data_IF_662730234983
#
_entry.id   IF_662730234983
#
_cell.length_a   1.000
_cell.length_b   1.000
_cell.length_c   1.000
_cell.angle_alpha   90.00
_cell.angle_beta   90.00
_cell.angle_gamma   90.00
#
_symmetry.space_group_name_H-M   'P 1'
#
loop_
_entity.id
_entity.type
_entity.pdbx_description
1 polymer ?
#
# COMPACT_ATOMS: atom_id res chain seq x y z
N UNK A 1 -3.05 41.38 47.53
CA UNK A 1 -3.12 41.69 46.37
C UNK A 1 -2.29 40.83 45.26
N UNK A 2 -1.37 41.09 45.83
CA UNK A 2 0.21 40.68 44.61
C UNK A 2 0.11 39.15 44.56
N UNK A 3 0.16 38.01 45.94
CA UNK A 3 0.27 36.86 45.37
C UNK A 3 -0.97 36.53 44.94
N UNK A 4 -2.25 36.76 44.68
CA UNK A 4 -3.26 36.38 44.07
C UNK A 4 -2.96 36.43 42.34
N UNK A 5 -2.39 37.47 42.01
CA UNK A 5 -1.82 37.71 40.47
C UNK A 5 -0.44 36.91 40.02
N UNK A 6 0.24 36.13 40.94
CA UNK A 6 0.72 35.15 40.62
C UNK A 6 0.43 33.96 40.17
N UNK A 7 -0.40 33.49 41.37
CA UNK A 7 -1.34 32.25 41.05
C UNK A 7 -1.93 32.26 40.22
N UNK A 8 -2.91 33.11 39.55
CA UNK A 8 -3.31 33.71 38.11
C UNK A 8 -2.52 33.66 37.09
N UNK A 9 -1.69 33.93 36.87
CA UNK A 9 -0.33 33.69 35.93
C UNK A 9 0.33 32.40 36.02
N UNK A 10 0.49 31.56 37.12
CA UNK A 10 1.18 30.30 37.08
C UNK A 10 -0.22 29.29 36.40
N UNK A 11 -1.70 29.52 36.74
CA UNK A 11 -2.10 28.84 36.35
C UNK A 11 -2.70 29.21 34.91
N UNK A 12 -2.60 30.65 34.09
CA UNK A 12 -2.38 30.86 32.78
C UNK A 12 -1.40 30.15 32.16
N UNK A 13 0.04 30.34 32.77
CA UNK A 13 1.04 29.31 31.93
C UNK A 13 0.98 28.16 31.86
N UNK A 14 0.05 27.26 32.82
CA UNK A 14 -0.26 25.99 32.92
C UNK A 14 -1.46 25.84 31.95
N UNK A 15 -2.20 26.46 32.10
CA UNK A 15 -3.42 26.28 30.91
C UNK A 15 -2.68 26.68 29.51
N UNK A 16 -1.89 27.60 29.30
CA UNK A 16 -0.90 27.54 27.81
C UNK A 16 0.10 26.36 27.41
N UNK A 17 0.60 26.05 28.75
CA UNK A 17 1.09 24.63 28.53
C UNK A 17 0.16 23.29 28.13
N UNK A 18 -0.88 23.37 28.35
CA UNK A 18 -1.72 22.32 28.28
C UNK A 18 -2.90 22.86 26.79
N UNK A 19 -2.90 24.53 26.52
CA UNK A 19 -3.48 24.53 25.34
C UNK A 19 -2.10 24.46 24.22
N UNK A 20 -0.96 24.67 24.14
CA UNK A 20 -0.08 24.36 23.55
C UNK A 20 0.61 22.61 23.47
N UNK A 21 -0.16 21.45 24.27
CA UNK A 21 -0.57 20.02 23.65
C UNK A 21 -1.69 20.50 22.98
N UNK A 22 -1.64 21.03 21.74
CA UNK A 22 -2.65 20.55 20.48
C UNK A 22 -2.00 19.72 20.48
N UNK A 23 -2.73 18.14 20.64
CA UNK A 23 -2.58 17.30 19.72
C UNK A 23 -1.79 17.49 18.60
N UNK A 24 -0.61 17.30 17.79
CA UNK A 24 -0.03 17.82 17.13
C UNK A 24 -0.93 17.79 15.71
N UNK A 25 -1.86 18.23 15.18
CA UNK A 25 -2.89 18.10 14.24
C UNK A 25 -2.57 17.38 13.15
N UNK A 26 -1.48 16.65 12.79
CA UNK A 26 -0.43 15.84 11.79
C UNK A 26 -1.40 14.42 11.82
N UNK A 27 -1.91 14.28 10.32
CA UNK A 27 -2.35 13.88 10.02
C UNK A 27 -1.99 12.45 9.58
N UNK A 28 -2.29 11.43 10.06
CA UNK A 28 -1.80 9.69 9.31
C UNK A 28 -1.90 9.58 8.24
N UNK A 29 -0.68 9.29 7.51
CA UNK A 29 -0.36 9.03 6.03
C UNK A 29 -1.35 7.31 6.08
N UNK A 30 -1.77 6.99 5.47
CA UNK A 30 -2.54 5.72 4.94
C UNK A 30 -2.86 6.00 2.96
N UNK A 31 -3.16 4.63 2.72
CA UNK A 31 -4.11 4.86 1.21
C UNK A 31 -5.04 5.69 1.66
N UNK A 32 -5.63 5.93 2.43
CA UNK A 32 -7.34 6.58 2.87
C UNK A 32 -6.63 7.95 2.38
N UNK A 33 -5.60 8.52 3.25
CA UNK A 33 -5.17 9.64 2.62
C UNK A 33 -4.05 10.29 1.54
N UNK A 34 -3.73 9.64 1.28
CA UNK A 34 -2.89 9.33 -0.28
C UNK A 34 -3.15 10.38 -1.02
N UNK A 35 -3.08 12.02 -1.36
CA UNK A 35 -3.70 12.27 -2.60
C UNK A 35 -3.17 11.98 -3.87
N UNK A 36 -4.37 11.97 -4.43
CA UNK A 36 -4.77 11.25 -6.08
C UNK A 36 -5.87 12.17 -6.64
N UNK A 37 -6.31 11.83 -7.37
CA UNK A 37 -7.69 12.05 -8.47
C UNK A 37 -7.84 10.98 -9.18
N UNK A 38 -9.23 10.33 -8.40
CA UNK A 38 -9.77 9.37 -9.02
C UNK A 38 -10.64 9.28 -9.69
N UNK A 39 -10.70 9.12 -11.11
CA UNK A 39 -12.18 9.63 -11.92
C UNK A 39 -12.81 7.85 -12.71
N UNK A 40 -13.96 7.65 -12.15
CA UNK A 40 -14.72 6.81 -12.65
C UNK A 40 -15.43 6.80 -13.75
N UNK A 41 -15.10 5.79 -14.66
CA UNK A 41 -15.94 6.11 -16.21
C UNK A 41 -17.07 4.92 -16.18
N UNK A 42 -18.04 5.43 -16.22
CA UNK A 42 -19.32 4.51 -16.03
C UNK A 42 -20.11 4.04 -17.05
N UNK A 43 -20.01 3.44 -17.60
CA UNK A 43 -21.11 2.68 -18.87
C UNK A 43 -22.64 2.85 -18.29
N UNK A 44 -23.14 3.85 -18.81
CA UNK A 44 -24.46 4.20 -18.84
C UNK A 44 -25.70 3.73 -20.16
N UNK A 45 -25.05 2.62 -20.72
CA UNK A 45 -25.86 2.08 -22.23
C UNK A 45 -26.95 0.84 -22.15
N UNK A 46 -27.73 0.99 -23.09
CA UNK A 46 -28.79 -0.11 -23.46
C UNK A 46 -28.33 -1.50 -22.40
N UNK A 47 -27.33 -1.97 -22.53
CA UNK A 47 -26.51 -3.26 -22.76
C UNK A 47 -26.86 -3.86 -20.91
N UNK A 48 -25.96 -2.33 -20.35
CA UNK A 48 -26.08 -2.07 -18.76
C UNK A 48 -27.75 -2.49 -17.76
N UNK A 49 -28.71 -1.27 -18.89
CA UNK A 49 -29.85 -1.06 -18.07
C UNK A 49 -29.83 -1.11 -16.72
N UNK A 50 -31.07 -0.35 -16.45
CA UNK A 50 -30.98 1.01 -15.40
C UNK A 50 -31.32 0.09 -14.15
N UNK A 51 -31.24 -1.09 -13.72
CA UNK A 51 -31.46 -1.82 -13.03
C UNK A 51 -30.01 -2.40 -12.60
N UNK A 52 -28.94 -2.74 -13.32
CA UNK A 52 -27.90 -3.06 -12.91
C UNK A 52 -26.80 -1.89 -13.19
N UNK A 53 -27.44 -0.51 -13.60
CA UNK A 53 -26.46 0.96 -13.38
C UNK A 53 -27.07 1.44 -12.26
N UNK A 54 -27.84 0.68 -11.14
CA UNK A 54 -27.98 0.76 -9.75
C UNK A 54 -27.13 -0.08 -8.90
N UNK A 55 -26.56 -1.15 -9.74
CA UNK A 55 -25.69 -2.04 -8.44
C UNK A 55 -24.29 -1.03 -9.05
N UNK A 56 -24.06 -0.24 -10.29
CA UNK A 56 -22.92 -0.03 -10.59
C UNK A 56 -22.39 1.15 -9.63
N UNK A 57 -24.13 1.87 -9.40
CA UNK A 57 -23.67 3.14 -8.38
C UNK A 57 -23.40 3.28 -7.09
N UNK A 58 -24.23 1.96 -6.58
CA UNK A 58 -24.07 1.12 -5.44
C UNK A 58 -22.06 0.75 -5.04
N UNK A 59 -21.70 -0.02 -6.25
CA UNK A 59 -20.43 0.38 -6.04
C UNK A 59 -19.51 0.73 -5.95
N UNK A 60 -19.98 2.12 -7.04
CA UNK A 60 -18.97 3.43 -7.00
C UNK A 60 -19.13 3.84 -5.67
N UNK A 61 -20.37 4.09 -4.53
CA UNK A 61 -20.30 4.79 -3.39
C UNK A 61 -19.68 3.78 -2.09
N UNK A 62 -19.76 2.49 -2.33
CA UNK A 62 -19.16 1.89 -2.00
C UNK A 62 -18.01 1.39 -1.66
N UNK A 63 -17.18 1.67 -3.04
CA UNK A 63 -15.75 1.71 -3.24
C UNK A 63 -15.26 3.40 -2.77
N UNK A 64 -16.00 4.33 -2.69
CA UNK A 64 -15.57 6.02 -2.50
C UNK A 64 -15.69 5.80 -0.74
N UNK A 65 -15.96 5.32 -0.03
CA UNK A 65 -16.22 5.27 1.32
C UNK A 65 -14.92 4.92 1.76
N UNK A 66 -14.05 3.78 1.19
CA UNK A 66 -12.60 3.42 1.82
C UNK A 66 -11.89 5.12 1.86
N UNK A 67 -12.10 5.77 0.87
CA UNK A 67 -10.83 6.74 0.63
C UNK A 67 -11.74 8.57 1.85
N UNK A 68 -10.80 9.21 2.25
CA UNK A 68 -10.88 10.08 2.53
C UNK A 68 -10.85 11.62 1.43
N UNK A 69 -11.87 11.92 1.43
CA UNK A 69 -12.15 12.99 0.17
C UNK A 69 -12.04 14.59 0.88
N UNK A 70 -10.87 15.61 -0.23
CA UNK A 70 -11.20 16.82 -0.04
C UNK A 70 -9.63 17.18 -0.61
N UNK A 71 -9.63 18.64 -0.91
CA UNK A 71 -8.54 19.57 -1.20
C UNK A 71 -7.00 18.69 -1.12
N UNK A 72 -6.73 18.11 0.16
CA UNK A 72 -5.57 17.28 0.52
C UNK A 72 -5.29 16.22 0.34
N UNK A 73 -6.23 15.16 -0.39
CA UNK A 73 -6.25 13.96 0.14
C UNK A 73 -7.01 13.73 -1.80
N UNK A 74 -7.70 12.50 -1.54
CA UNK A 74 -8.50 11.60 -2.44
C UNK A 74 -9.42 13.17 -3.03
N UNK A 75 -9.35 13.43 -4.55
CA UNK A 75 -10.58 14.21 -4.90
C UNK A 75 -10.88 12.88 -6.26
N UNK A 76 -12.28 13.05 -5.95
CA UNK A 76 -13.46 11.72 -7.07
C UNK A 76 -13.74 12.80 -7.94
N UNK A 77 -13.60 11.90 -9.55
CA UNK A 77 -14.39 12.77 -10.52
C UNK A 77 -15.51 11.16 -11.41
N UNK A 78 -16.35 11.35 -11.95
CA UNK A 78 -17.37 10.84 -12.02
C UNK A 78 -17.88 11.17 -14.06
N UNK A 79 -17.89 10.54 -14.76
CA UNK A 79 -18.03 10.67 -15.93
C UNK A 79 -19.48 9.26 -16.27
N UNK A 80 -20.50 9.24 -16.75
CA UNK A 80 -21.19 8.04 -17.16
C UNK A 80 -21.32 8.61 -18.93
N UNK A 81 -21.20 7.47 -19.62
CA UNK A 81 -21.16 7.56 -20.88
C UNK A 81 -22.05 6.69 -21.97
N UNK A 82 -22.85 7.06 -22.50
CA UNK A 82 -23.57 6.19 -23.37
C UNK A 82 -23.14 6.33 -25.26
N UNK A 83 -24.26 7.25 -25.78
CA UNK A 83 -24.13 7.89 -27.04
C UNK A 83 -22.96 9.38 -27.08
N UNK A 84 -22.79 9.92 -25.65
CA UNK A 84 -22.16 10.78 -24.92
C UNK A 84 -21.93 10.78 -24.00
N UNK A 85 -20.35 11.24 -23.15
CA UNK A 85 -20.29 10.95 -22.32
C UNK A 85 -20.58 12.40 -21.55
N UNK A 86 -21.19 12.44 -20.17
CA UNK A 86 -21.84 13.20 -19.55
C UNK A 86 -20.52 13.33 -18.25
N UNK A 87 -20.38 14.55 -18.07
CA UNK A 87 -20.15 14.91 -16.68
C UNK A 87 -20.32 15.30 -15.47
N UNK A 88 -20.61 14.29 -14.39
CA UNK A 88 -21.25 13.61 -13.50
C UNK A 88 -20.81 14.65 -12.45
N UNK A 89 -19.78 13.92 -11.99
CA UNK A 89 -18.84 14.93 -10.86
C UNK A 89 -18.08 15.22 -11.40
N UNK A 90 -17.16 16.65 -11.52
CA UNK A 90 -16.08 17.42 -12.16
C UNK A 90 -15.09 16.87 -10.71
N UNK A 91 -13.82 16.63 -10.66
CA UNK A 91 -12.38 16.70 -9.61
C UNK A 91 -12.67 18.47 -8.89
N UNK A 92 -12.56 18.17 -7.52
CA UNK A 92 -12.04 18.66 -6.71
C UNK A 92 -13.37 19.66 -5.92
N UNK A 93 -15.13 19.25 -6.73
CA UNK A 93 -16.13 20.04 -6.17
C UNK A 93 -16.34 19.62 -4.63
N UNK A 94 -15.90 18.83 -3.99
CA UNK A 94 -16.48 18.07 -2.76
C UNK A 94 -15.19 18.21 -1.49
N UNK A 95 -15.32 18.44 -0.49
CA UNK A 95 -14.19 18.68 0.46
C UNK A 95 -14.34 17.68 1.22
N UNK A 96 -15.47 16.77 1.36
CA UNK A 96 -15.94 15.69 1.98
C UNK A 96 -16.45 14.97 1.35
N UNK A 97 -16.53 13.28 1.99
CA UNK A 97 -17.54 11.77 1.14
C UNK A 97 -18.72 11.78 1.42
N UNK A 98 -19.39 12.58 2.50
CA UNK A 98 -21.20 12.69 2.55
C UNK A 98 -21.41 13.32 1.52
N UNK A 99 -20.85 14.54 0.97
CA UNK A 99 -21.78 15.43 -0.33
C UNK A 99 -21.24 14.68 -1.42
N UNK A 100 -20.05 13.88 -1.38
CA UNK A 100 -19.69 13.29 -2.86
C UNK A 100 -20.89 12.19 -3.18
N UNK A 101 -20.89 11.32 -2.05
CA UNK A 101 -22.29 10.14 -1.77
C UNK A 101 -23.25 10.73 -2.29
N UNK A 102 -23.83 11.88 -1.63
CA UNK A 102 -25.42 12.03 -2.29
C UNK A 102 -25.41 12.73 -3.93
N UNK A 103 -24.51 13.07 -3.83
CA UNK A 103 -24.05 13.34 -5.80
C UNK A 103 -24.25 12.33 -6.82
N UNK A 104 -23.10 11.42 -6.12
CA UNK A 104 -23.56 9.77 -6.82
C UNK A 104 -24.46 9.19 -6.91
N UNK A 105 -25.46 9.24 -5.69
CA UNK A 105 -26.52 8.60 -5.81
C UNK A 105 -27.86 8.98 -6.78
N UNK A 106 -27.43 10.37 -6.92
CA UNK A 106 -28.55 11.26 -7.80
C UNK A 106 -27.88 10.99 -9.00
N UNK A 107 -27.28 10.18 -9.51
CA UNK A 107 -26.68 9.84 -11.04
C UNK A 107 -27.95 9.25 -11.88
N UNK A 108 -28.19 9.62 -13.19
CA UNK A 108 -29.20 8.80 -13.47
C UNK A 108 -28.97 8.18 -14.53
N UNK A 109 -29.67 7.06 -14.85
CA UNK A 109 -29.30 6.09 -16.03
C UNK A 109 -28.98 6.83 -17.55
N UNK A 110 -28.61 6.79 -18.36
CA UNK A 110 -28.33 7.04 -19.66
C UNK A 110 -29.17 6.35 -20.59
N UNK A 111 -29.03 5.41 -21.01
CA UNK A 111 -29.40 4.96 -22.02
C UNK A 111 -28.55 4.60 -23.35
N UNK A 112 -28.66 4.36 -24.50
CA UNK A 112 -27.90 4.31 -25.43
C UNK A 112 -26.92 3.62 -26.19
N UNK A 113 -25.90 4.03 -26.78
CA UNK A 113 -24.57 3.28 -27.26
C UNK A 113 -23.79 3.55 -26.28
N UNK A 114 -22.69 2.40 -26.56
CA UNK A 114 -21.36 2.37 -25.85
C UNK A 114 -20.03 3.14 -26.37
N UNK A 115 -19.80 4.14 -26.66
CA UNK A 115 -18.58 5.18 -27.19
C UNK A 115 -17.59 5.05 -25.83
N UNK A 116 -17.15 3.92 -25.81
CA UNK A 116 -15.90 3.93 -24.21
C UNK A 116 -14.84 4.74 -24.80
N UNK A 117 -14.39 4.72 -26.24
CA UNK A 117 -13.20 5.89 -26.17
C UNK A 117 -13.39 7.29 -26.17
N UNK A 118 -14.28 7.55 -26.77
CA UNK A 118 -14.68 8.84 -26.08
C UNK A 118 -15.30 9.05 -24.71
N UNK A 119 -15.66 8.36 -23.96
CA UNK A 119 -15.26 8.48 -22.50
C UNK A 119 -14.28 8.82 -21.88
N UNK A 120 -13.20 8.13 -22.32
CA UNK A 120 -11.68 8.31 -22.15
C UNK A 120 -10.91 8.99 -22.81
N UNK A 121 -11.17 9.99 -23.44
CA UNK A 121 -11.38 11.00 -23.99
C UNK A 121 -11.59 12.51 -23.37
N UNK A 122 -12.75 12.42 -23.26
CA UNK A 122 -13.56 13.33 -22.34
C UNK A 122 -13.09 13.53 -21.34
N UNK A 123 -12.75 12.16 -20.45
CA UNK A 123 -11.99 12.46 -18.84
C UNK A 123 -10.37 12.59 -18.81
N UNK A 124 -10.23 12.94 -19.80
CA UNK A 124 -8.87 13.21 -20.23
C UNK A 124 -9.03 15.24 -20.19
N UNK A 125 -9.50 15.44 -21.14
CA UNK A 125 -9.95 17.07 -21.51
C UNK A 125 -10.70 17.49 -20.58
N UNK A 126 -11.60 16.88 -19.81
CA UNK A 126 -12.38 17.57 -18.94
C UNK A 126 -12.27 17.76 -17.52
N UNK A 127 -11.31 16.30 -17.00
CA UNK A 127 -11.55 16.16 -15.70
C UNK A 127 -9.83 16.25 -15.26
N UNK A 128 -8.99 15.61 -16.06
CA UNK A 128 -7.71 15.29 -15.80
C UNK A 128 -6.56 16.21 -16.22
N UNK A 129 -6.89 16.90 -17.31
CA UNK A 129 -6.44 18.40 -17.89
C UNK A 129 -7.05 19.67 -17.09
N UNK A 130 -8.52 19.48 -16.19
CA UNK A 130 -8.53 20.61 -15.25
C UNK A 130 -7.99 20.79 -13.93
N UNK A 131 -7.48 19.56 -13.67
CA UNK A 131 -6.81 19.50 -12.31
C UNK A 131 -5.16 19.74 -12.20
N UNK A 132 -5.07 20.95 -11.28
CA UNK A 132 -3.70 21.55 -11.57
C UNK A 132 -3.00 20.84 -10.10
N UNK A 133 -3.41 19.75 -10.07
CA UNK A 133 -2.23 18.43 -8.96
C UNK A 133 -1.79 17.92 -9.40
N UNK A 134 0.09 17.86 -9.27
CA UNK A 134 0.53 17.35 -9.53
C UNK A 134 0.73 16.02 -8.80
N UNK A 135 0.03 15.04 -9.04
CA UNK A 135 -0.32 13.32 -8.27
C UNK A 135 -0.61 12.61 -9.15
N UNK A 136 -0.91 10.98 -8.56
CA UNK A 136 -1.35 10.29 -9.07
C UNK A 136 -2.65 10.25 -9.84
N UNK A 137 -2.69 9.84 -10.84
CA UNK A 137 -4.23 10.05 -11.66
C UNK A 137 -4.58 8.58 -12.20
N UNK A 138 -5.21 8.53 -11.51
CA UNK A 138 -6.05 6.96 -12.06
C UNK A 138 -7.56 6.90 -12.76
N UNK A 139 -7.61 6.20 -13.32
CA UNK A 139 -8.94 6.49 -13.81
C UNK A 139 -9.54 4.60 -13.72
N UNK A 140 -10.35 4.54 -13.83
CA UNK A 140 -11.63 3.06 -13.55
C UNK A 140 -12.79 3.74 -14.48
N UNK A 141 -12.23 2.52 -15.85
CA UNK A 141 -13.10 2.06 -17.09
C UNK A 141 -14.00 1.32 -16.07
N UNK A 142 -15.60 1.15 -16.23
CA UNK A 142 -16.33 0.19 -16.09
C UNK A 142 -17.67 -0.15 -17.50
N UNK A 143 -17.39 -1.11 -17.80
CA UNK A 143 -18.40 -1.50 -19.39
C UNK A 143 -18.70 -3.07 -18.83
N UNK A 144 -19.75 -3.51 -19.72
CA UNK A 144 -20.40 -4.35 -19.66
C UNK A 144 -20.35 -4.64 -21.03
N UNK A 145 -19.34 -4.38 -22.07
CA UNK A 145 -19.70 -4.65 -23.86
C UNK A 145 -18.79 -4.23 -24.48
N UNK A 146 -18.45 -4.36 -25.43
CA UNK A 146 -17.77 -4.03 -26.64
C UNK A 146 -18.21 -2.45 -26.95
N UNK A 147 -17.05 -1.46 -27.25
CA UNK A 147 -17.56 -0.43 -27.36
C UNK A 147 -17.75 -0.50 -29.36
N UNK A 148 -18.50 0.68 -29.65
CA UNK A 148 -18.74 0.96 -30.82
C UNK A 148 -17.80 2.11 -31.81
N UNK A 149 -16.48 2.70 -30.88
CA UNK A 149 -16.06 3.01 -31.51
C UNK A 149 -14.23 2.85 -30.91
N UNK A 150 -13.26 3.32 -31.39
CA UNK A 150 -11.51 3.19 -31.31
C UNK A 150 -11.74 3.49 -29.54
N UNK A 151 -11.02 2.44 -28.87
CA UNK A 151 -10.36 2.84 -27.50
C UNK A 151 -9.06 3.10 -27.40
N UNK A 152 -8.35 2.18 -28.27
CA UNK A 152 -6.67 2.32 -27.97
C UNK A 152 -5.75 3.57 -28.01
N UNK A 153 -6.28 4.41 -29.10
CA UNK A 153 -5.88 5.64 -29.56
C UNK A 153 -6.16 6.53 -27.92
N UNK A 154 -7.87 6.84 -27.46
CA UNK A 154 -7.73 7.08 -26.46
C UNK A 154 -7.27 6.49 -25.13
N UNK A 155 -6.74 5.37 -24.94
CA UNK A 155 -6.18 4.83 -23.88
C UNK A 155 -5.11 4.94 -23.93
N UNK A 156 -4.35 5.46 -25.21
CA UNK A 156 -2.86 5.38 -25.28
C UNK A 156 -2.84 6.84 -25.29
N UNK A 157 -3.55 8.02 -25.29
CA UNK A 157 -3.23 9.07 -25.36
C UNK A 157 -3.14 9.33 -23.53
N UNK A 158 -4.38 8.84 -22.76
CA UNK A 158 -4.29 8.44 -21.23
C UNK A 158 -2.92 8.40 -20.17
N UNK A 159 -2.71 7.19 -21.10
CA UNK A 159 -1.18 6.86 -20.65
C UNK A 159 -0.47 7.78 -20.68
N UNK A 160 0.00 8.14 -21.92
CA UNK A 160 0.93 9.63 -22.13
C UNK A 160 1.05 10.35 -21.50
N UNK A 161 -0.76 11.03 -20.87
CA UNK A 161 -0.87 11.84 -19.84
C UNK A 161 -0.32 11.74 -18.85
N UNK A 162 -0.16 9.93 -18.26
CA UNK A 162 0.70 9.44 -16.63
C UNK A 162 -0.89 9.25 -16.46
N UNK A 163 -2.44 9.21 -16.69
CA UNK A 163 -2.97 8.60 -15.96
C UNK A 163 -2.85 6.73 -16.29
N UNK A 164 -3.07 6.33 -14.90
CA UNK A 164 -2.89 5.20 -14.67
C UNK A 164 -4.42 4.34 -15.14
N UNK A 165 -4.74 3.82 -15.69
CA UNK A 165 -6.71 3.04 -16.39
C UNK A 165 -6.24 1.60 -15.83
N UNK A 166 -7.53 1.42 -15.02
CA UNK A 166 -7.90 0.09 -14.80
C UNK A 166 -8.91 -0.38 -15.78
N UNK A 167 -9.73 -1.32 -16.18
CA UNK A 167 -10.57 -2.05 -16.96
C UNK A 167 -11.25 -2.97 -16.63
N UNK A 168 -12.73 -2.71 -15.92
CA UNK A 168 -13.52 -3.74 -14.86
C UNK A 168 -15.07 -4.02 -16.34
N UNK A 169 -14.27 -5.38 -16.88
CA UNK A 169 -15.65 -5.84 -17.57
C UNK A 169 -16.73 -7.01 -16.65
N UNK A 170 -17.98 -6.53 -17.24
CA UNK A 170 -18.91 -6.98 -16.55
C UNK A 170 -20.09 -7.88 -17.25
N UNK A 171 -20.19 -9.15 -17.13
CA UNK A 171 -20.82 -10.03 -17.92
C UNK A 171 -20.41 -10.41 -19.44
N UNK A 172 -20.88 -11.27 -20.14
CA UNK A 172 -20.44 -11.83 -21.27
C UNK A 172 -19.78 -10.97 -22.35
N UNK A 173 -20.87 -10.25 -22.64
CA UNK A 173 -20.32 -9.18 -23.98
C UNK A 173 -19.54 -8.65 -24.02
N UNK A 174 -18.63 -8.81 -23.25
CA UNK A 174 -17.35 -8.06 -23.16
C UNK A 174 -16.07 -9.00 -24.11
N UNK A 175 -15.03 -7.95 -24.72
CA UNK A 175 -13.89 -8.28 -25.62
C UNK A 175 -13.13 -7.76 -24.83
N UNK A 176 -12.07 -9.32 -24.23
CA UNK A 176 -11.04 -9.12 -23.59
C UNK A 176 -9.90 -8.00 -24.37
N UNK A 177 -9.41 -8.71 -25.44
CA UNK A 177 -8.33 -7.55 -25.84
C UNK A 177 -9.03 -6.24 -26.26
N UNK A 178 -10.13 -5.30 -26.07
CA UNK A 178 -10.09 -4.16 -25.74
C UNK A 178 -10.36 -3.87 -24.49
N UNK A 179 -10.55 -4.81 -23.46
CA UNK A 179 -10.58 -4.23 -22.10
C UNK A 179 -8.59 -4.35 -21.53
N UNK A 180 -8.03 -5.01 -22.45
CA UNK A 180 -6.78 -5.08 -22.23
C UNK A 180 -6.06 -4.06 -23.31
N UNK A 181 -6.47 -3.22 -24.38
CA UNK A 181 -6.52 -2.24 -24.99
C UNK A 181 -6.26 -0.73 -23.80
N UNK A 182 -7.37 -1.06 -23.03
CA UNK A 182 -8.13 0.29 -22.19
C UNK A 182 -7.00 0.50 -21.14
N UNK A 183 -6.59 -1.05 -20.33
CA UNK A 183 -6.02 -0.94 -18.91
C UNK A 183 -4.81 -0.85 -19.30
N UNK A 184 -4.01 -0.38 -18.11
CA UNK A 184 -2.56 -0.86 -17.98
C UNK A 184 -2.17 -1.57 -17.94
N UNK A 185 -0.72 -1.80 -17.98
CA UNK A 185 0.15 -3.01 -18.19
C UNK A 185 0.63 -3.42 -16.72
N UNK A 186 1.20 -4.39 -16.30
CA UNK A 186 0.43 -5.77 -17.17
C UNK A 186 -0.91 -6.03 -16.76
N UNK A 187 -1.77 -6.69 -17.58
CA UNK A 187 -3.22 -7.12 -17.75
C UNK A 187 -4.01 -7.67 -16.42
N UNK A 188 -3.14 -8.38 -16.04
CA UNK A 188 -2.88 -9.38 -14.64
C UNK A 188 -3.44 -8.47 -13.85
N UNK A 189 -3.07 -6.87 -13.75
CA UNK A 189 -3.09 -5.93 -12.49
C UNK A 189 -3.94 -5.03 -12.41
N UNK A 190 -4.31 -4.47 -14.37
CA UNK A 190 -5.15 -3.68 -14.22
C UNK A 190 -6.57 -3.89 -15.12
N UNK A 191 -6.94 -5.57 -15.32
CA UNK A 191 -7.81 -5.94 -15.80
C UNK A 191 -8.40 -6.83 -14.89
N UNK A 192 -9.78 -6.22 -15.03
CA UNK A 192 -10.91 -7.25 -13.76
C UNK A 192 -11.84 -7.40 -14.74
N UNK A 193 -12.24 -9.23 -14.64
CA UNK A 193 -13.28 -9.77 -15.51
C UNK A 193 -14.20 -10.13 -14.27
N UNK A 194 -15.78 -9.80 -14.40
CA UNK A 194 -16.76 -10.18 -13.25
C UNK A 194 -17.75 -10.42 -14.27
N UNK A 195 -18.16 -11.79 -13.47
CA UNK A 195 -19.42 -12.64 -14.22
C UNK A 195 -20.92 -12.03 -14.21
N UNK A 196 -20.89 -11.12 -13.11
CA UNK A 196 -22.25 -10.27 -13.39
C UNK A 196 -22.32 -9.55 -12.32
N UNK A 197 -23.21 -8.37 -12.45
CA UNK A 197 -23.17 -7.11 -11.69
C UNK A 197 -23.59 -7.45 -10.05
N UNK A 198 -23.86 -8.43 -9.73
CA UNK A 198 -23.96 -9.02 -8.46
C UNK A 198 -22.49 -8.79 -7.73
N UNK A 199 -21.72 -9.43 -8.81
CA UNK A 199 -20.41 -10.09 -8.52
C UNK A 199 -19.34 -8.84 -8.45
N UNK A 200 -19.85 -7.67 -9.01
CA UNK A 200 -18.87 -6.58 -8.71
C UNK A 200 -18.71 -6.47 -7.05
N UNK A 201 -19.35 -6.34 -6.26
CA UNK A 201 -19.32 -6.69 -5.01
C UNK A 201 -18.17 -7.22 -4.59
N UNK A 202 -17.80 -8.37 -4.72
CA UNK A 202 -16.98 -8.88 -4.61
C UNK A 202 -15.24 -8.33 -5.20
N UNK A 203 -14.92 -7.88 -5.92
CA UNK A 203 -13.93 -7.17 -6.42
C UNK A 203 -13.20 -5.94 -5.79
N UNK A 204 -14.82 -5.34 -4.78
CA UNK A 204 -14.32 -4.25 -4.42
C UNK A 204 -13.04 -4.06 -3.32
N UNK A 205 -12.63 -4.99 -2.31
CA UNK A 205 -11.51 -4.79 -1.84
C UNK A 205 -10.64 -5.24 -2.64
N UNK A 206 -10.51 -6.02 -3.69
CA UNK A 206 -9.25 -6.35 -4.32
C UNK A 206 -9.22 -4.85 -5.45
N UNK A 207 -10.16 -4.06 -6.11
CA UNK A 207 -9.80 -2.41 -6.46
C UNK A 207 -9.10 -2.02 -5.79
N UNK A 208 -9.76 -1.64 -4.37
CA UNK A 208 -9.50 -0.92 -2.93
C UNK A 208 -7.79 -1.49 -2.88
N UNK A 209 -7.16 -2.38 -2.52
CA UNK A 209 -5.95 -2.76 -3.21
C UNK A 209 -5.19 -2.01 -3.89
N UNK A 210 -5.77 -2.46 -5.34
CA UNK A 210 -4.67 -1.69 -6.25
C UNK A 210 -4.67 -0.36 -6.21
N UNK A 211 -5.82 0.48 -6.03
CA UNK A 211 -5.91 1.50 -5.97
C UNK A 211 -4.98 2.07 -4.78
N UNK A 212 -4.92 1.27 -3.70
CA UNK A 212 -3.98 1.88 -2.58
C UNK A 212 -2.34 1.25 -2.98
N UNK A 213 -2.05 0.57 -3.98
CA UNK A 213 -0.75 0.22 -4.54
C UNK A 213 -0.21 1.57 -5.31
N UNK A 214 -1.13 1.84 -5.99
CA UNK A 214 -0.91 3.11 -7.38
C UNK A 214 -0.79 4.68 -6.54
N UNK A 215 -1.61 4.46 -5.57
CA UNK A 215 -1.52 6.06 -4.43
C UNK A 215 -0.33 5.62 -3.32
N UNK A 216 -0.11 4.76 -2.72
CA UNK A 216 1.12 4.77 -1.90
C UNK A 216 2.56 4.23 -1.91
N UNK A 217 2.52 3.23 -3.60
CA UNK A 217 3.98 2.95 -3.36
C UNK A 217 4.60 3.54 -4.75
N UNK A 218 5.80 4.33 -4.19
CA UNK A 218 6.09 5.20 -5.31
C UNK A 218 7.20 4.58 -6.58
N UNK A 219 8.26 3.25 -6.20
CA UNK A 219 9.15 2.77 -5.79
C UNK A 219 8.70 1.42 -6.92
N UNK A 220 9.45 0.88 -8.11
CA UNK A 220 9.05 -0.39 -8.85
C UNK A 220 10.81 -1.33 -8.61
N UNK A 221 10.29 -2.32 -8.12
CA UNK A 221 11.04 -3.47 -7.60
C UNK A 221 11.75 -4.58 -8.47
N UNK A 222 12.97 -4.59 -8.99
CA UNK A 222 13.10 -5.54 -10.04
C UNK A 222 12.78 -6.87 -9.22
N UNK A 223 12.23 -7.91 -9.97
CA UNK A 223 11.54 -9.06 -9.44
C UNK A 223 12.33 -9.84 -10.61
N UNK A 224 12.00 -11.19 -10.78
CA UNK A 224 12.33 -12.20 -11.39
C UNK A 224 11.48 -12.07 -12.83
N UNK A 225 10.28 -11.96 -12.46
CA UNK A 225 8.79 -12.25 -13.30
C UNK A 225 8.48 -10.65 -14.14
N UNK A 226 8.75 -9.47 -13.07
CA UNK A 226 7.82 -8.46 -13.34
C UNK A 226 8.82 -7.22 -12.22
N UNK A 227 8.44 -5.95 -12.45
CA UNK A 227 8.42 -4.74 -11.66
C UNK A 227 7.38 -5.00 -10.83
N UNK A 228 7.47 -5.13 -9.56
CA UNK A 228 6.84 -5.15 -8.25
C UNK A 228 6.82 -3.57 -7.89
N UNK A 229 5.85 -3.24 -7.16
CA UNK A 229 5.18 -2.29 -6.25
C UNK A 229 5.58 -2.01 -5.05
N UNK A 230 6.79 -1.52 -4.54
CA UNK A 230 6.80 -1.49 -3.15
C UNK A 230 7.79 -0.54 -2.52
N UNK A 231 8.54 -0.70 -1.55
CA UNK A 231 9.72 -0.19 -0.90
C UNK A 231 11.27 -1.01 -0.58
N UNK A 232 12.02 -0.18 -1.50
CA UNK A 232 13.49 -1.04 -1.12
C UNK A 232 13.91 -0.15 0.38
N UNK A 233 13.81 -1.03 1.64
CA UNK A 233 14.09 0.09 2.78
C UNK A 233 15.64 0.15 2.88
N UNK A 234 16.48 -0.74 1.95
CA UNK A 234 17.94 -0.51 2.28
C UNK A 234 18.14 0.60 1.58
N UNK A 235 17.58 0.74 0.05
CA UNK A 235 17.99 1.86 -0.84
C UNK A 235 17.34 3.22 0.05
N UNK A 236 16.41 3.18 0.19
CA UNK A 236 16.02 4.26 1.41
C UNK A 236 16.67 4.86 1.93
N UNK A 237 17.54 4.06 3.06
CA UNK A 237 18.08 4.52 4.33
C UNK A 237 19.67 5.03 3.81
N UNK A 238 19.25 4.36 2.59
CA UNK A 238 21.21 5.29 1.77
C UNK A 238 22.42 4.34 2.33
N UNK A 239 21.82 2.46 2.20
CA UNK A 239 22.89 1.75 2.95
C UNK A 239 24.13 1.70 2.20
N UNK A 240 23.76 1.82 0.83
CA UNK A 240 25.74 1.81 -0.11
C UNK A 240 26.46 2.84 0.26
N UNK A 241 25.93 3.78 0.96
CA UNK A 241 26.85 5.05 1.17
C UNK A 241 27.21 5.03 2.67
N UNK A 242 26.24 4.55 3.41
CA UNK A 242 26.86 4.22 4.62
C UNK A 242 27.18 2.79 4.90
N UNK A 243 27.29 2.30 4.39
CA UNK A 243 27.49 0.55 4.93
C UNK A 243 28.97 0.28 3.63
N UNK A 244 30.41 0.62 4.34
CA UNK A 244 30.73 0.20 3.54
C UNK A 244 31.68 -0.94 2.88
N UNK A 245 31.25 -1.97 4.18
CA UNK A 245 31.76 -3.02 3.83
C UNK A 245 31.02 -4.16 3.31
N UNK A 246 30.82 -4.61 2.01
CA UNK A 246 29.80 -5.50 1.43
C UNK A 246 30.57 -7.15 1.38
N UNK A 247 29.84 -7.87 2.00
CA UNK A 247 29.75 -9.78 1.96
C UNK A 247 29.14 -10.31 0.95
N UNK A 248 29.49 -11.59 0.67
CA UNK A 248 28.63 -12.19 -0.40
C UNK A 248 28.54 -13.68 0.43
N UNK A 249 27.49 -13.95 0.18
CA UNK A 249 26.87 -15.16 0.45
C UNK A 249 27.19 -15.96 -0.52
N UNK A 250 27.42 -17.32 0.32
CA UNK A 250 28.76 -18.88 -0.62
C UNK A 250 27.72 -19.41 -1.62
N UNK A 251 26.78 -19.40 -1.37
CA UNK A 251 25.94 -20.17 -1.74
C UNK A 251 24.99 -19.39 -3.21
N UNK A 252 25.25 -18.30 -3.37
CA UNK A 252 23.94 -17.39 -4.43
C UNK A 252 25.02 -16.29 -4.91
N UNK A 253 25.75 -16.07 -4.65
CA UNK A 253 27.14 -15.13 -5.34
C UNK A 253 26.00 -13.20 -4.62
N UNK A 254 25.16 -13.44 -4.07
CA UNK A 254 24.00 -12.34 -3.43
C UNK A 254 25.37 -11.41 -2.70
N UNK A 255 25.13 -10.01 -2.81
CA UNK A 255 26.06 -9.39 -2.16
C UNK A 255 25.44 -8.60 -1.18
N UNK A 256 25.43 -8.66 0.13
CA UNK A 256 25.11 -8.16 1.38
C UNK A 256 26.52 -7.36 2.10
N UNK A 257 25.63 -6.61 3.16
CA UNK A 257 26.37 -5.60 3.80
C UNK A 257 26.36 -6.01 5.30
N UNK A 258 27.93 -5.90 6.04
CA UNK A 258 27.67 -5.78 6.83
C UNK A 258 27.56 -4.87 7.64
N UNK A 259 27.04 -5.00 8.44
CA UNK A 259 26.32 -3.63 9.14
C UNK A 259 27.02 -3.98 11.31
N UNK A 260 27.41 -3.02 11.59
CA UNK A 260 28.31 -2.37 12.54
C UNK A 260 27.65 -1.53 13.36
N UNK A 261 28.07 -1.76 14.74
CA UNK A 261 27.53 -0.92 15.70
C UNK A 261 27.72 0.59 15.41
N UNK A 262 28.85 1.72 14.73
CA UNK A 262 29.08 2.86 14.30
C UNK A 262 28.19 3.14 13.26
N UNK A 263 27.45 2.06 12.06
CA UNK A 263 26.55 2.80 11.37
C UNK A 263 25.22 2.83 11.74
N UNK A 264 25.15 4.16 11.49
CA UNK A 264 23.34 4.53 11.83
C UNK A 264 22.29 4.41 10.20
N UNK A 265 21.45 3.41 10.58
CA UNK A 265 20.51 3.43 9.11
C UNK A 265 19.36 3.79 9.76
N UNK A 266 18.97 5.30 9.92
CA UNK A 266 18.12 5.76 10.25
C UNK A 266 17.69 7.09 8.53
N UNK A 267 16.54 7.08 8.70
CA UNK A 267 15.88 8.25 7.72
C UNK A 267 14.42 8.62 8.08
N UNK A 268 13.90 9.90 8.04
CA UNK A 268 12.85 10.24 7.94
C UNK A 268 12.15 9.36 7.05
N UNK A 269 11.02 8.94 7.96
CA UNK A 269 10.05 8.30 7.46
C UNK A 269 9.16 8.85 6.59
N UNK A 270 9.34 10.42 6.15
CA UNK A 270 8.50 10.62 4.65
C UNK A 270 9.66 10.30 3.61
N UNK A 271 10.83 10.24 3.80
CA UNK A 271 11.69 10.28 2.38
C UNK A 271 11.35 8.64 2.14
N UNK A 272 11.19 7.47 3.28
CA UNK A 272 10.55 6.30 2.58
C UNK A 272 9.46 6.04 2.12
N UNK A 273 8.84 6.72 3.23
CA UNK A 273 7.03 6.23 2.98
C UNK A 273 6.08 7.41 2.80
N UNK A 274 6.19 8.26 2.02
CA UNK A 274 6.12 9.97 1.67
C UNK A 274 4.39 9.12 1.77
N UNK A 275 3.58 8.27 1.71
CA UNK A 275 1.88 8.00 1.84
C UNK A 275 1.74 7.78 2.81
N UNK A 276 2.61 6.79 3.76
CA UNK A 276 2.49 5.57 4.34
C UNK A 276 2.46 4.34 4.00
N UNK A 277 1.89 3.29 4.45
CA UNK A 277 1.44 2.09 3.66
C UNK A 277 0.39 1.65 3.00
N UNK A 278 0.24 0.79 2.40
CA UNK A 278 -1.19 0.10 1.76
C UNK A 278 -1.37 -0.86 3.10
N UNK A 279 -2.72 -0.53 2.94
CA UNK A 279 -3.41 -1.61 4.08
C UNK A 279 -3.23 -3.42 3.85
N UNK A 280 -2.84 -3.82 2.92
CA UNK A 280 -1.85 -4.92 3.15
C UNK A 280 -0.83 -5.14 1.82
N UNK A 281 0.24 -6.32 2.69
CA UNK A 281 1.32 -6.27 2.10
C UNK A 281 2.41 -6.95 2.46
N UNK A 282 3.53 -7.33 1.76
CA UNK A 282 4.57 -8.14 1.90
C UNK A 282 5.78 -7.82 2.51
N UNK A 283 6.18 -7.69 3.82
CA UNK A 283 7.79 -7.50 4.21
C UNK A 283 8.73 -8.23 4.46
N UNK A 284 9.60 -8.41 3.25
CA UNK A 284 10.76 -9.63 3.42
C UNK A 284 11.96 -8.85 3.99
N UNK A 285 12.65 -9.71 4.94
CA UNK A 285 13.76 -9.10 5.42
C UNK A 285 14.82 -10.88 5.02
N UNK A 286 16.17 -10.62 4.45
CA UNK A 286 17.18 -11.70 4.19
C UNK A 286 18.14 -11.15 5.24
N UNK A 287 18.80 -11.97 6.09
CA UNK A 287 19.46 -11.58 7.87
C UNK A 287 20.55 -12.52 7.94
N UNK A 288 21.57 -12.24 8.89
CA UNK A 288 22.23 -12.87 9.51
C UNK A 288 22.43 -12.61 11.00
N UNK A 289 21.78 -13.11 11.94
CA UNK A 289 21.69 -12.89 13.05
C UNK A 289 23.27 -12.65 13.87
N UNK A 290 23.97 -11.50 14.45
CA UNK A 290 24.76 -11.91 15.31
C UNK A 290 24.88 -11.47 16.78
N UNK A 291 23.79 -11.44 17.28
CA UNK A 291 23.79 -10.97 18.45
C UNK A 291 22.26 -11.57 19.14
N UNK A 292 22.22 -11.89 20.13
CA UNK A 292 21.60 -12.92 20.88
C UNK A 292 20.28 -11.69 21.70
N UNK A 293 20.89 -10.69 21.91
CA UNK A 293 19.56 -9.98 22.63
C UNK A 293 18.17 -9.34 21.73
N UNK A 294 17.68 -8.68 22.66
CA UNK A 294 16.68 -8.26 21.86
C UNK A 294 16.45 -6.62 21.36
N UNK A 295 16.08 -6.69 19.84
CA UNK A 295 16.35 -5.46 19.17
C UNK A 295 15.69 -5.53 17.91
N UNK A 296 15.33 -4.33 17.16
CA UNK A 296 14.02 -3.80 16.54
C UNK A 296 15.25 -4.21 15.22
N UNK A 297 14.40 -4.93 14.56
CA UNK A 297 15.08 -5.34 12.98
C UNK A 297 14.52 -4.13 12.09
N UNK A 298 13.59 -3.87 12.18
CA UNK A 298 12.98 -2.28 11.51
C UNK A 298 11.79 -2.11 12.66
N UNK A 299 11.74 -0.71 12.15
CA UNK A 299 10.68 -0.35 13.29
C UNK A 299 10.43 1.48 11.93
N UNK A 300 9.24 1.95 12.92
CA UNK A 300 9.19 3.05 12.36
C UNK A 300 8.48 3.40 13.89
N UNK A 301 8.95 4.97 14.14
CA UNK A 301 8.96 5.71 15.49
C UNK A 301 7.95 6.98 14.56
N UNK A 302 7.37 7.37 15.19
CA UNK A 302 6.55 9.12 15.73
C UNK A 302 7.47 9.83 15.55
N UNK A 303 7.10 11.59 16.06
CA UNK A 303 7.94 12.63 16.04
C UNK A 303 8.28 12.44 17.35
N UNK A 304 7.58 11.89 18.30
CA UNK A 304 7.78 11.82 19.64
C UNK A 304 8.22 10.18 20.57
N UNK A 305 8.66 9.70 18.98
CA UNK A 305 9.78 8.45 19.67
C UNK A 305 8.98 7.29 19.99
N UNK A 306 7.38 7.15 19.43
CA UNK A 306 6.66 6.14 20.03
C UNK A 306 6.52 5.14 18.76
N UNK A 307 7.07 3.43 19.21
CA UNK A 307 6.99 2.91 18.10
C UNK A 307 5.70 2.61 17.23
N UNK A 308 5.58 3.07 16.26
CA UNK A 308 4.35 2.65 14.95
C UNK A 308 3.84 1.55 14.23
N UNK A 309 5.52 1.49 13.92
CA UNK A 309 5.56 -0.41 13.28
C UNK A 309 6.84 -0.98 13.71
N UNK A 310 7.09 -2.15 14.56
CA UNK A 310 8.29 -2.51 14.66
C UNK A 310 7.99 -4.14 14.26
N UNK A 311 9.30 -4.90 13.35
CA UNK A 311 9.40 -6.34 13.69
C UNK A 311 10.76 -6.71 14.82
N UNK A 312 10.50 -7.06 15.83
CA UNK A 312 11.57 -7.10 16.93
C UNK A 312 11.89 -8.33 16.83
N UNK A 313 12.64 -9.09 16.98
CA UNK A 313 13.74 -10.28 17.46
C UNK A 313 13.98 -10.56 18.87
N UNK A 314 13.95 -11.34 19.38
CA UNK A 314 14.74 -11.39 21.01
C UNK A 314 15.19 -12.54 20.51
N UNK A 315 16.45 -13.18 20.77
CA UNK A 315 17.24 -14.06 20.83
C UNK A 315 17.67 -15.02 22.24
N UNK A 316 17.18 -14.16 23.16
CA UNK A 316 17.03 -14.87 24.15
C UNK A 316 15.87 -15.77 25.03
N UNK A 317 14.94 -15.00 24.53
CA UNK A 317 13.39 -15.91 24.24
C UNK A 317 13.17 -16.42 23.26
N UNK A 318 13.80 -16.47 22.22
CA UNK A 318 13.89 -16.96 21.09
C UNK A 318 12.62 -16.83 20.12
N UNK A 319 11.97 -15.39 20.35
CA UNK A 319 10.67 -14.65 20.17
C UNK A 319 10.84 -14.08 18.53
N UNK A 320 9.66 -14.09 17.95
CA UNK A 320 9.95 -12.76 16.97
C UNK A 320 8.55 -12.15 17.38
N UNK A 321 8.42 -10.46 17.38
CA UNK A 321 7.61 -9.59 17.90
C UNK A 321 6.97 -8.92 16.57
N UNK A 322 5.66 -8.57 15.96
CA UNK A 322 5.17 -7.88 15.04
C UNK A 322 4.30 -6.83 15.82
N UNK A 323 4.78 -4.95 15.82
CA UNK A 323 4.17 -4.36 16.28
C UNK A 323 3.51 -3.26 15.32
N UNK A 324 2.56 -2.82 15.27
CA UNK A 324 1.44 -2.15 14.46
C UNK A 324 0.59 -1.18 15.05
N UNK A 325 0.49 -0.15 14.32
CA UNK A 325 -1.09 0.86 14.93
C UNK A 325 -2.51 -0.06 15.18
N UNK A 326 -3.14 0.37 15.89
CA UNK A 326 -4.65 0.04 15.80
C UNK A 326 -5.88 0.83 16.39
N UNK A 327 -6.28 0.68 15.74
CA UNK A 327 -7.43 1.50 16.14
C UNK A 327 -8.23 1.50 17.17
N UNK A 328 -8.23 0.68 17.94
CA UNK A 328 -8.49 0.37 19.56
C UNK A 328 -8.14 0.97 20.61
N UNK A 329 -6.04 0.30 20.38
CA UNK A 329 -5.75 0.66 21.70
C UNK A 329 -4.37 1.76 21.08
N UNK A 330 -4.38 2.29 20.29
CA UNK A 330 -3.06 2.75 19.74
C UNK A 330 -1.96 2.19 18.67
N UNK A 331 -1.29 1.00 19.80
CA UNK A 331 -0.45 -0.28 18.80
C UNK A 331 -1.22 -1.12 19.43
N UNK A 332 -0.65 -1.91 19.09
CA UNK A 332 -0.64 -3.69 19.01
C UNK A 332 0.55 -4.62 18.92
N UNK A 333 0.61 -5.58 19.61
CA UNK A 333 1.82 -6.55 19.51
C UNK A 333 1.50 -7.69 19.23
N UNK A 334 2.13 -8.60 17.86
CA UNK A 334 1.50 -9.84 18.09
C UNK A 334 3.18 -10.81 18.13
N UNK A 335 3.28 -11.59 18.94
CA UNK A 335 4.25 -12.54 18.73
C UNK A 335 4.36 -13.80 18.50
N UNK A 336 5.07 -14.09 17.89
CA UNK A 336 5.12 -15.40 17.15
C UNK A 336 6.09 -16.57 17.75
N UNK A 337 5.97 -17.80 17.90
CA UNK A 337 6.73 -18.40 19.20
C UNK A 337 7.09 -20.27 18.45
N UNK A 338 6.58 -20.25 17.81
CA UNK A 338 6.72 -21.58 16.74
C UNK A 338 7.92 -22.13 16.93
N UNK A 339 8.20 -23.38 16.82
CA UNK A 339 9.36 -23.86 17.02
C UNK A 339 10.67 -23.46 15.85
N UNK A 340 10.03 -23.27 14.72
CA UNK A 340 11.19 -22.76 13.53
C UNK A 340 11.44 -21.20 14.07
N UNK A 341 10.89 -20.44 14.64
CA UNK A 341 11.32 -18.96 15.05
C UNK A 341 12.65 -19.31 16.02
N UNK A 342 12.99 -20.31 16.51
CA UNK A 342 14.14 -20.95 17.12
C UNK A 342 15.14 -20.95 16.06
N UNK A 343 15.06 -21.25 14.98
CA UNK A 343 16.03 -21.09 14.25
C UNK A 343 16.74 -19.85 13.45
N UNK A 344 16.24 -18.88 13.81
CA UNK A 344 16.35 -17.40 12.98
C UNK A 344 17.97 -17.23 14.22
N UNK A 345 17.92 -17.54 14.91
CA UNK A 345 19.30 -17.86 15.96
C UNK A 345 20.29 -18.62 16.24
N UNK A 346 20.71 -19.23 15.09
CA UNK A 346 21.65 -20.29 15.02
C UNK A 346 23.01 -19.63 14.25
N UNK A 347 23.02 -18.49 14.04
CA UNK A 347 23.96 -17.37 13.39
C UNK A 347 23.86 -17.82 11.65
N UNK A 348 23.05 -18.35 11.54
CA UNK A 348 22.86 -18.60 9.84
C UNK A 348 22.18 -17.27 9.20
N UNK A 349 22.06 -17.84 7.85
CA UNK A 349 21.20 -17.19 7.17
C UNK A 349 19.64 -17.09 7.00
N UNK A 350 18.58 -16.48 7.20
CA UNK A 350 17.41 -16.07 7.15
C UNK A 350 16.90 -15.25 6.21
N UNK A 351 15.95 -15.87 5.86
CA UNK A 351 14.63 -15.16 5.43
C UNK A 351 13.21 -14.97 6.40
N UNK A 352 13.10 -13.90 6.71
CA UNK A 352 11.99 -13.84 7.60
C UNK A 352 11.36 -12.93 6.48
N UNK A 353 9.51 -13.27 6.23
CA UNK A 353 8.52 -12.81 5.22
C UNK A 353 7.41 -12.75 6.48
N UNK A 354 6.70 -11.33 6.50
CA UNK A 354 5.36 -10.85 7.04
C UNK A 354 4.25 -10.77 6.05
N UNK A 355 3.62 -11.50 5.58
CA UNK A 355 2.17 -11.50 4.79
C UNK A 355 1.24 -10.47 6.08
N UNK A 356 1.25 -9.34 5.45
CA UNK A 356 0.73 -8.54 6.61
C UNK A 356 -0.86 -7.89 5.69
N UNK A 357 -1.72 -8.30 6.54
CA UNK A 357 -3.70 -7.94 5.92
C UNK A 357 -4.03 -7.28 7.11
N UNK A 358 -5.36 -6.36 6.71
CA UNK A 358 -5.76 -5.47 7.65
C UNK A 358 -6.46 -6.40 8.93
N UNK A 359 -6.48 -8.19 9.21
CA UNK A 359 -7.15 -8.68 9.76
C UNK A 359 -6.25 -9.81 10.36
N UNK A 360 -4.99 -9.94 9.85
CA UNK A 360 -4.38 -10.62 10.28
C UNK A 360 -3.02 -10.87 9.68
N UNK A 361 -2.20 -11.19 10.39
CA UNK A 361 -0.49 -11.33 10.02
C UNK A 361 0.06 -12.55 9.97
N UNK A 362 0.23 -13.39 8.72
CA UNK A 362 0.81 -14.47 8.73
C UNK A 362 2.64 -14.24 8.60
N UNK A 363 3.17 -15.20 9.73
CA UNK A 363 4.98 -15.27 9.76
C UNK A 363 5.49 -16.53 8.75
N UNK A 364 6.20 -16.32 7.63
CA UNK A 364 6.51 -17.24 7.08
C UNK A 364 8.92 -17.32 7.57
N UNK A 365 9.32 -18.19 7.40
CA UNK A 365 11.03 -18.37 7.81
C UNK A 365 11.41 -19.19 6.66
N UNK A 366 12.01 -18.90 6.00
CA UNK A 366 12.60 -19.95 4.93
C UNK A 366 11.85 -20.35 3.89
N UNK A 367 10.66 -19.23 3.34
CA UNK A 367 9.85 -19.96 2.73
C UNK A 367 8.75 -20.85 3.04
N UNK A 368 8.88 -21.49 4.24
CA UNK A 368 7.81 -21.98 4.63
C UNK A 368 6.58 -21.01 5.66
N UNK A 369 5.73 -21.45 5.87
CA UNK A 369 4.49 -20.58 6.73
C UNK A 369 4.78 -21.30 8.01
N UNK A 370 4.78 -20.55 9.10
CA UNK A 370 5.12 -20.82 10.49
C UNK A 370 4.00 -20.41 11.50
N UNK A 371 2.92 -19.19 11.38
CA UNK A 371 2.29 -18.42 12.49
C UNK A 371 1.10 -17.89 11.39
N UNK A 372 0.02 -17.73 11.65
CA UNK A 372 -0.86 -16.88 11.71
C UNK A 372 -1.69 -16.36 13.25
N UNK A 373 -1.95 -15.06 13.49
CA UNK A 373 -2.02 -14.09 14.20
C UNK A 373 -3.00 -12.95 13.82
N UNK A 374 -4.30 -13.05 14.21
CA UNK A 374 -5.03 -11.79 14.08
C UNK A 374 -5.07 -10.15 14.44
N UNK A 375 -4.71 -9.55 13.84
CA UNK A 375 -5.01 -8.07 13.90
C UNK A 375 -6.26 -7.26 14.55
N UNK A 376 -6.32 -6.56 14.90
CA UNK A 376 -7.49 -5.56 15.28
C UNK A 376 -6.95 -4.59 13.81
N UNK A 377 -8.34 -3.58 13.33
CA UNK A 377 -8.01 -2.98 12.50
C UNK A 377 -6.99 -2.14 12.68
N UNK A 378 -6.22 -1.64 11.96
CA UNK A 378 -4.35 -0.64 11.88
C UNK A 378 -4.97 0.85 11.24
N UNK A 379 -4.21 1.29 11.77
CA UNK A 379 -4.35 3.06 11.72
C UNK A 379 -3.17 3.28 10.69
N UNK A 380 -3.14 4.22 9.86
CA UNK A 380 -1.62 5.18 9.04
C UNK A 380 -1.12 5.20 10.31
N UNK A 381 0.22 5.54 9.57
CA UNK A 381 1.65 5.85 10.36
C UNK A 381 1.55 7.13 10.09
N UNK A 382 1.93 8.10 11.06
CA UNK A 382 3.04 9.37 11.21
C UNK A 382 4.26 9.27 10.54
N UNK A 383 4.42 10.52 9.70
CA UNK A 383 5.34 10.56 8.67
C UNK A 383 6.56 11.00 8.83
N UNK A 384 6.06 12.26 10.24
CA UNK A 384 7.22 13.08 10.57
C UNK A 384 8.31 12.27 11.55
N UNK A 385 8.07 11.21 12.05
CA UNK A 385 9.33 10.62 12.74
C UNK A 385 10.11 10.03 11.64
N UNK A 386 10.55 8.70 12.57
CA UNK A 386 11.83 8.14 11.63
C UNK A 386 11.64 7.05 11.24
N UNK A 387 11.82 5.99 10.28
CA UNK A 387 12.07 4.94 10.26
C UNK A 387 13.82 4.54 10.22
N UNK A 388 13.87 2.94 11.13
CA UNK A 388 15.45 2.88 11.71
C UNK A 388 15.37 1.53 11.17
N UNK A 389 16.79 0.69 10.87
CA UNK A 389 16.71 -0.87 11.21
C UNK A 389 17.69 -0.89 12.05
N UNK A 390 18.18 -2.36 12.40
CA UNK A 390 19.10 -2.94 13.71
C UNK A 390 19.51 -2.13 14.86
N UNK A 391 17.91 -1.56 15.47
CA UNK A 391 18.55 -0.69 16.38
C UNK A 391 17.98 -2.08 17.78
N UNK A 392 18.92 -2.00 18.80
CA UNK A 392 18.52 -2.29 20.38
C UNK A 392 16.72 -1.45 20.69
N UNK A 393 16.10 -2.45 21.46
CA UNK A 393 14.98 -1.91 21.95
C UNK A 393 15.00 -0.52 23.11
N UNK A 394 13.84 0.27 22.53
CA UNK A 394 14.51 1.58 23.35
C UNK A 394 15.81 2.04 23.38
N UNK A 395 16.96 2.07 22.24
CA UNK A 395 17.90 2.83 22.27
C UNK A 395 18.07 3.11 20.74
N UNK A 396 19.04 3.88 20.66
CA UNK A 396 19.47 4.73 19.19
C UNK A 396 20.91 3.87 19.01
N UNK A 397 21.38 2.63 19.54
CA UNK A 397 22.84 1.99 19.48
C UNK A 397 22.37 0.86 18.20
N UNK A 398 23.34 1.20 17.09
CA UNK A 398 22.68 -0.14 16.38
C UNK A 398 23.62 -1.63 16.52
N UNK A 399 22.82 -2.61 16.45
CA UNK A 399 23.50 -3.94 16.87
C UNK A 399 24.33 -4.48 15.57
N UNK A 400 25.06 -5.33 15.50
CA UNK A 400 25.91 -5.92 14.78
C UNK A 400 25.03 -7.24 13.97
N UNK A 401 25.13 -6.89 12.43
CA UNK A 401 24.25 -8.25 11.85
C UNK A 401 24.88 -7.82 10.29
N UNK A 402 24.08 -8.85 9.67
CA UNK A 402 24.20 -8.49 8.54
C UNK A 402 23.07 -8.54 7.40
N UNK A 403 22.76 -8.00 6.36
CA UNK A 403 21.78 -7.63 5.60
C UNK A 403 21.93 -7.92 3.87
N UNK A 404 21.03 -8.73 3.60
CA UNK A 404 21.14 -8.24 2.18
C UNK A 404 19.60 -7.97 1.14
N UNK A 405 18.34 -7.97 2.27
CA UNK A 405 17.46 -7.50 1.78
C UNK A 405 16.31 -7.01 2.48
N UNK A 406 16.03 -5.99 2.19
CA UNK A 406 15.01 -5.48 3.40
C UNK A 406 13.69 -4.12 2.32
N UNK A 407 12.77 -5.18 2.35
CA UNK A 407 11.94 -5.05 1.37
C UNK A 407 10.62 -4.82 2.04
N UNK A 408 9.38 -4.54 1.36
CA UNK A 408 7.92 -4.26 1.11
C UNK A 408 7.16 -3.87 0.00
N UNK A 409 6.80 -5.08 -0.36
CA UNK A 409 6.24 -5.05 -1.59
C UNK A 409 4.35 -4.91 -1.52
N UNK A 410 3.88 -4.08 -2.08
CA UNK A 410 2.33 -3.61 -1.60
C UNK A 410 1.39 -5.01 -2.51
N UNK A 411 2.20 -5.47 -3.45
CA UNK A 411 0.99 -6.76 -3.27
C UNK A 411 0.93 -7.89 -2.68
N UNK A 412 -0.14 -8.10 -1.77
CA UNK A 412 -0.22 -9.19 -1.04
C UNK A 412 0.23 -10.93 -1.76
N UNK A 413 -0.13 -10.63 -3.21
CA UNK A 413 0.11 -12.15 -3.99
C UNK A 413 1.62 -11.96 -3.94
N UNK A 414 2.44 -10.61 -3.73
CA UNK A 414 3.86 -11.08 -3.99
C UNK A 414 4.05 -12.04 -2.82
N UNK A 415 3.50 -12.63 -1.98
CA UNK A 415 3.76 -13.48 -1.05
C UNK A 415 3.71 -15.28 -1.55
N UNK A 416 3.04 -15.13 -2.18
CA UNK A 416 3.02 -16.45 -3.28
C UNK A 416 4.43 -16.93 -3.95
N UNK A 417 4.97 -15.66 -4.47
CA UNK A 417 6.11 -15.60 -5.53
C UNK A 417 7.15 -15.33 -4.72
N UNK A 418 7.89 -14.80 -3.84
CA UNK A 418 8.74 -14.49 -3.12
C UNK A 418 9.31 -15.89 -2.84
N UNK A 419 10.83 -16.49 -3.25
CA UNK A 419 10.75 -17.46 -2.45
C UNK A 419 12.57 -17.28 -1.64
N UNK A 420 12.94 -18.17 -1.04
CA UNK A 420 14.48 -18.12 -0.29
C UNK A 420 15.13 -18.59 -0.87
N UNK A 421 15.37 -18.64 -2.03
CA UNK A 421 16.69 -19.48 -3.32
C UNK A 421 18.14 -18.57 -2.39
N UNK A 422 17.94 -17.35 -2.28
CA UNK A 422 19.05 -16.93 -1.65
C UNK A 422 19.75 -17.69 -0.87
N UNK A 423 19.25 -18.19 0.18
CA UNK A 423 19.69 -18.54 1.59
C UNK A 423 20.18 -19.95 1.27
N UNK A 424 21.27 -20.37 1.73
CA UNK A 424 22.52 -21.32 1.65
C UNK A 424 21.93 -22.60 2.84
N UNK A 425 21.81 -23.38 1.92
CA UNK A 425 20.88 -25.06 1.82
C UNK A 425 19.63 -25.25 1.36
N UNK A 426 19.00 -23.96 0.99
CA UNK A 426 17.55 -23.91 0.52
C UNK A 426 17.27 -24.84 -1.16
N UNK A 427 18.39 -24.61 -1.67
CA UNK A 427 18.39 -25.40 -3.09
C UNK A 427 19.04 -26.81 -2.68
N UNK A 428 19.19 -27.13 -1.62
CA UNK A 428 20.00 -28.71 -1.82
C UNK A 428 18.51 -29.60 -0.77
N UNK A 429 17.52 -28.60 -0.17
CA UNK A 429 16.14 -30.02 0.09
C UNK A 429 15.59 -29.58 -1.13
N UNK A 430 15.48 -28.65 -1.93
CA UNK A 430 14.89 -28.99 -3.40
C UNK A 430 15.70 -29.92 -4.55
N UNK A 431 16.46 -30.17 -4.62
CA UNK A 431 17.31 -31.09 -5.46
C UNK A 431 17.19 -32.46 -4.37
N UNK A 432 17.08 -33.08 -2.70
CA UNK A 432 17.11 -34.02 -2.64
C UNK A 432 15.42 -34.40 -2.52
N UNK A 433 14.37 -33.37 -2.51
CA UNK A 433 12.83 -34.31 -2.77
C UNK A 433 12.65 -34.16 -4.54
N UNK A 434 13.04 -33.93 -5.19
CA UNK A 434 13.67 -33.92 -6.87
C UNK A 434 14.16 -35.35 -6.93
N UNK A 435 14.87 -35.78 -5.70
CA UNK A 435 15.84 -37.25 -6.26
C UNK A 435 14.86 -38.45 -5.55
N UNK A 436 13.95 -37.79 -4.78
CA UNK A 436 12.87 -39.06 -3.86
C UNK A 436 11.74 -39.09 -4.93
N UNK A 437 10.93 -38.74 -6.17
CA UNK A 437 9.91 -38.51 -6.25
C UNK A 437 10.42 -39.30 -7.85
#
# INVERSE_FOLDING_TARGET
MAQNLKFFQTILILLLQDYISAEDGEIRASCRTAPADLVFILDGSYSVGPENFEIIKRWLVNITRNFDIGPKFIQVGVVQYSDYPVLEIPLGTHDSSENLIREMEYIQYLGGNTRTGRAIQFAIDHLFAKSSRFLTKIAVVLTDGKSQDEVKEAAAEARKNKITLFAIGVGSEIEEDELRAIANKPSSTYVFYVEDYIAISRIREVIKQKLCEESVCPTRIPVAARDEKGFDILLGLGVKKKAKKRIQISSSNAKAYEITSNIDLSEFTRNVFPEGLPPSYVFVSTQRFKVRKTWDLWRILSLDGRPQITVTVNGEDKTLSFTTTSLINGTQVVTFTAPRVKTLFDEGWHQIRLLVTETHVTLYIDDQETEMKPLNPVLGIYISGLTQIGKYVGKEETVQFDVQKLRIYCDPEQNNRETACEIPGFVSMIDELSRIG
#
